data_IF_822656215630
#
_entry.id   IF_822656215630
#
_cell.length_a   1.000
_cell.length_b   1.000
_cell.length_c   1.000
_cell.angle_alpha   90.00
_cell.angle_beta   90.00
_cell.angle_gamma   90.00
#
_symmetry.space_group_name_H-M   'P 1'
#
loop_
_entity.id
_entity.type
_entity.pdbx_description
1 polymer ?
#
# COMPACT_ATOMS: atom_id res chain seq x y z
N UNK A 1 4.98 -10.26 -3.14
CA UNK A 1 5.47 -9.74 -1.97
C UNK A 1 6.46 -10.94 -0.96
N UNK A 2 5.70 -11.56 -0.63
CA UNK A 2 6.07 -12.63 0.50
C UNK A 2 7.53 -13.45 0.65
N UNK A 3 7.56 -13.58 -1.06
CA UNK A 3 9.24 -14.39 -1.41
C UNK A 3 10.42 -13.73 -1.62
N UNK A 4 10.74 -12.38 -1.42
CA UNK A 4 11.92 -11.05 -1.18
C UNK A 4 11.74 -10.70 -0.38
N UNK A 5 10.75 -10.06 0.39
CA UNK A 5 10.61 -9.48 1.25
C UNK A 5 10.59 -10.10 2.72
N UNK A 6 10.54 -11.26 2.93
CA UNK A 6 10.46 -12.06 4.34
C UNK A 6 12.11 -12.58 4.63
N UNK A 7 12.95 -13.00 3.73
CA UNK A 7 14.27 -13.49 3.66
C UNK A 7 15.12 -12.57 4.09
N UNK A 8 14.83 -10.93 2.96
CA UNK A 8 15.54 -10.00 3.43
C UNK A 8 15.88 -9.31 4.53
N UNK A 9 14.33 -9.05 5.00
CA UNK A 9 13.96 -8.88 6.80
C UNK A 9 14.50 -9.48 7.32
N UNK A 10 14.52 -10.80 7.51
CA UNK A 10 15.04 -11.67 8.55
C UNK A 10 16.62 -11.72 8.28
N UNK A 11 17.44 -11.45 7.28
CA UNK A 11 18.78 -11.51 7.50
C UNK A 11 19.15 -9.73 8.09
N UNK A 12 18.12 -9.03 8.06
CA UNK A 12 19.06 -7.56 8.40
C UNK A 12 18.09 -7.92 9.78
N UNK A 13 17.20 -8.64 10.22
CA UNK A 13 16.97 -9.45 11.84
C UNK A 13 18.17 -9.93 12.50
N UNK A 14 18.76 -10.97 12.22
CA UNK A 14 20.09 -11.70 12.16
C UNK A 14 20.58 -11.60 12.18
N UNK A 15 21.50 -10.43 11.38
CA UNK A 15 22.73 -9.69 10.91
C UNK A 15 23.14 -8.64 12.13
N UNK A 16 21.91 -7.85 12.18
CA UNK A 16 21.82 -6.43 12.69
C UNK A 16 22.38 -5.56 11.73
N UNK A 17 22.43 -5.76 10.82
CA UNK A 17 22.80 -5.05 9.45
C UNK A 17 22.40 -5.20 7.95
N UNK A 18 22.60 -4.31 7.28
CA UNK A 18 21.57 -4.53 6.00
C UNK A 18 23.41 -5.04 5.06
N UNK A 19 23.65 -6.54 4.80
CA UNK A 19 24.77 -6.76 3.59
C UNK A 19 24.57 -6.09 2.16
N UNK A 20 23.66 -5.56 1.65
CA UNK A 20 23.69 -5.55 0.52
C UNK A 20 24.35 -3.87 -0.38
N UNK A 21 24.07 -3.74 -1.46
CA UNK A 21 24.53 -1.90 -1.42
C UNK A 21 23.31 -1.06 -1.33
N UNK A 22 23.47 0.46 -0.77
CA UNK A 22 22.50 1.39 -0.42
C UNK A 22 21.66 0.86 -1.79
N UNK A 23 21.92 1.26 -3.25
CA UNK A 23 21.17 1.35 -3.98
C UNK A 23 19.77 0.35 -3.88
N UNK A 24 20.30 -1.17 -3.73
CA UNK A 24 19.65 -2.17 -3.42
C UNK A 24 18.46 -2.07 -1.98
N UNK A 25 18.95 -1.18 -1.53
CA UNK A 25 18.17 -1.08 -0.09
C UNK A 25 17.43 -0.09 -0.33
N UNK A 26 17.71 1.33 -1.42
CA UNK A 26 16.46 1.95 -1.58
C UNK A 26 15.49 1.53 -2.68
N UNK A 27 16.30 0.85 -3.49
CA UNK A 27 14.60 -0.22 -4.69
C UNK A 27 14.18 -0.58 -4.37
N UNK A 28 14.56 -1.78 -2.80
CA UNK A 28 13.83 -2.22 -2.03
C UNK A 28 12.67 -1.81 -1.34
N UNK A 29 12.87 -0.92 -0.71
CA UNK A 29 12.51 -0.18 0.09
C UNK A 29 11.13 1.00 -0.83
N UNK A 30 11.37 1.06 -2.00
CA UNK A 30 10.44 1.71 -3.30
C UNK A 30 9.84 0.62 -3.40
N UNK A 31 10.18 -0.69 -3.87
CA UNK A 31 9.32 -1.88 -4.45
C UNK A 31 8.13 -2.45 -2.77
N UNK A 32 8.74 -2.84 -2.03
CA UNK A 32 8.06 -3.41 -0.95
C UNK A 32 6.78 -2.11 -0.37
N UNK A 33 7.26 -0.87 0.16
CA UNK A 33 6.64 -0.09 0.60
C UNK A 33 5.08 0.25 -0.19
N UNK A 34 5.52 0.58 -1.73
CA UNK A 34 4.94 0.38 -3.13
C UNK A 34 4.19 -0.73 -3.04
N UNK A 35 4.39 -1.97 -2.94
CA UNK A 35 3.53 -3.36 -3.02
C UNK A 35 2.52 -3.14 -1.88
N UNK A 36 2.66 -2.91 -0.86
CA UNK A 36 1.53 -2.83 0.44
C UNK A 36 0.48 -1.92 -0.22
N UNK A 37 0.93 -0.89 -0.52
CA UNK A 37 -0.34 0.32 -0.84
C UNK A 37 -0.96 -0.02 -2.20
N UNK A 38 -0.03 -0.65 -2.95
CA UNK A 38 -0.87 -0.83 -4.17
C UNK A 38 -1.63 -2.08 -3.84
N UNK A 39 -1.59 -3.22 -2.70
CA UNK A 39 -2.40 -4.52 -2.57
C UNK A 39 -3.84 -3.83 -1.91
N UNK A 40 -3.88 -1.97 -0.59
CA UNK A 40 -4.66 -2.38 -0.39
C UNK A 40 -5.55 -1.05 -1.00
N UNK A 41 -4.80 -0.55 -2.32
CA UNK A 41 -5.92 0.28 -3.40
C UNK A 41 -6.68 -0.89 -4.06
N UNK A 42 -5.69 -1.67 -4.53
CA UNK A 42 -6.53 -2.85 -5.14
C UNK A 42 -7.65 -3.39 -4.72
N UNK A 43 -7.80 -3.90 -3.30
CA UNK A 43 -8.78 -4.41 -2.51
C UNK A 43 -9.92 -3.21 -1.99
N UNK A 44 -9.85 -2.27 -2.03
CA UNK A 44 -10.45 -1.01 -1.71
C UNK A 44 -11.25 -0.82 -3.29
N UNK A 45 -10.67 -0.38 -4.60
CA UNK A 45 -10.92 -0.66 -5.62
C UNK A 45 -12.02 -1.93 -6.43
N UNK A 46 -11.44 -3.56 -5.61
CA UNK A 46 -11.84 -4.29 -5.89
C UNK A 46 -13.18 -4.48 -4.75
N UNK A 47 -13.60 -3.78 -3.49
CA UNK A 47 -14.72 -3.52 -3.36
C UNK A 47 -15.33 -2.42 -3.25
N UNK A 48 -14.92 -1.49 -4.09
CA UNK A 48 -16.38 -0.45 -4.84
C UNK A 48 -16.55 -1.04 -6.21
N UNK A 49 -15.76 -1.91 -7.09
CA UNK A 49 -15.78 -2.66 -8.17
C UNK A 49 -17.35 -3.15 -7.95
N UNK A 50 -17.61 -4.37 -6.68
CA UNK A 50 -18.37 -4.87 -6.63
C UNK A 50 -19.89 -4.57 -5.88
N UNK A 51 -19.72 -2.91 -5.17
CA UNK A 51 -21.26 -2.82 -5.00
C UNK A 51 -21.37 -1.96 -6.01
N UNK A 52 -20.64 -1.61 -7.25
CA UNK A 52 -21.13 -1.18 -8.49
C UNK A 52 -21.57 -2.17 -9.35
N UNK A 53 -21.03 -3.23 -9.28
CA UNK A 53 -22.16 -4.11 -10.16
C UNK A 53 -22.72 -4.74 -9.63
N UNK A 54 -23.32 -4.74 -8.22
CA UNK A 54 -24.67 -5.38 -7.91
C UNK A 54 -25.68 -4.24 -7.82
N UNK A 55 -25.61 -2.96 -7.29
CA UNK A 55 -26.26 -1.81 -7.19
C UNK A 55 -26.04 -0.78 -8.71
N UNK A 56 -25.43 -1.04 -9.59
CA UNK A 56 -24.79 0.55 -10.19
C UNK A 56 -26.12 -0.14 -11.36
N UNK A 57 -26.39 1.10 -12.22
CA UNK A 57 -27.55 1.11 -13.16
C UNK A 57 -26.75 0.43 -14.53
N UNK A 58 -27.93 0.11 -14.89
CA UNK A 58 -28.27 -0.63 -16.28
C UNK A 58 -26.84 -0.28 -17.12
N UNK A 59 -26.51 0.94 -17.70
CA UNK A 59 -25.65 1.13 -17.98
C UNK A 59 -24.50 1.30 -17.36
N UNK A 60 -24.04 1.59 -15.93
CA UNK A 60 -23.17 1.54 -15.80
C UNK A 60 -21.76 0.08 -15.66
N UNK A 61 -23.55 -0.90 -15.63
CA UNK A 61 -23.03 -2.47 -15.56
C UNK A 61 -22.54 -2.72 -17.11
N UNK A 62 -23.11 -2.44 -18.02
CA UNK A 62 -22.49 -2.69 -19.08
C UNK A 62 -21.36 -2.06 -19.37
N UNK A 63 -20.74 -0.46 -18.90
CA UNK A 63 -19.75 0.41 -19.31
C UNK A 63 -18.71 -0.46 -18.64
N UNK A 64 -18.90 -1.30 -17.34
CA UNK A 64 -17.91 -2.08 -16.54
C UNK A 64 -17.34 -3.03 -17.36
N UNK A 65 -18.19 -3.29 -18.60
CA UNK A 65 -17.27 -4.75 -19.56
C UNK A 65 -16.51 -4.18 -20.20
N UNK A 66 -16.36 -2.85 -20.68
CA UNK A 66 -15.64 -2.75 -21.43
C UNK A 66 -14.10 -2.32 -20.30
N UNK A 67 -12.79 -2.75 -21.03
CA UNK A 67 -11.52 -3.29 -20.63
C UNK A 67 -11.37 -2.20 -20.12
N UNK A 68 -11.34 -0.91 -20.27
CA UNK A 68 -10.43 0.22 -19.95
C UNK A 68 -11.13 0.99 -18.48
N UNK A 69 -12.59 0.61 -18.08
CA UNK A 69 -13.09 0.87 -16.67
C UNK A 69 -12.75 -0.14 -15.86
N UNK A 70 -11.79 -1.07 -16.18
CA UNK A 70 -11.11 -2.33 -15.48
C UNK A 70 -8.94 -1.41 -15.14
N UNK A 71 -8.89 -1.67 -16.63
CA UNK A 71 -7.20 -0.88 -16.49
C UNK A 71 -6.70 0.23 -15.81
N UNK A 72 -7.73 1.27 -16.27
CA UNK A 72 -7.30 2.41 -15.57
C UNK A 72 -7.12 2.36 -14.22
N UNK A 73 -8.11 2.11 -13.38
CA UNK A 73 -8.05 1.93 -11.95
C UNK A 73 -6.74 1.13 -11.68
N UNK A 74 -6.24 -0.03 -12.11
CA UNK A 74 -5.48 -0.84 -11.72
C UNK A 74 -3.94 -0.14 -12.05
N UNK A 75 -4.10 0.34 -13.21
CA UNK A 75 -2.69 1.63 -13.18
C UNK A 75 -2.31 2.22 -12.67
N UNK A 76 -3.62 2.66 -12.10
CA UNK A 76 -3.50 4.37 -11.37
C UNK A 76 -2.70 3.83 -9.66
N UNK A 77 -3.56 2.16 -9.51
CA UNK A 77 -2.91 1.69 -8.03
C UNK A 77 -1.64 1.39 -8.13
N UNK A 78 -1.45 1.07 -8.95
CA UNK A 78 0.25 0.74 -9.18
C UNK A 78 1.06 2.11 -9.69
N UNK A 79 0.67 3.08 -9.95
CA UNK A 79 1.78 3.89 -10.92
C UNK A 79 1.99 5.04 -9.39
N UNK A 80 0.69 5.41 -8.40
CA UNK A 80 0.83 6.44 -7.73
C UNK A 80 1.46 5.74 -6.71
N UNK A 81 1.58 4.91 -6.18
CA UNK A 81 2.51 4.40 -4.63
C UNK A 81 3.81 4.44 -5.26
N UNK A 82 4.13 4.05 -6.67
CA UNK A 82 5.44 3.78 -7.19
C UNK A 82 5.90 5.24 -7.25
N UNK A 83 5.22 6.09 -7.79
CA UNK A 83 5.95 7.39 -7.44
C UNK A 83 5.95 7.86 -6.74
N UNK A 84 5.45 8.11 -6.01
CA UNK A 84 5.31 8.82 -4.52
C UNK A 84 6.62 8.09 -3.75
N UNK A 85 6.70 6.56 -3.44
CA UNK A 85 7.76 6.30 -2.88
C UNK A 85 9.02 6.63 -2.99
N UNK A 86 9.29 6.43 -4.93
CA UNK A 86 10.05 6.84 -5.67
C UNK A 86 10.86 8.32 -5.24
N UNK A 87 9.81 9.11 -4.99
CA UNK A 87 10.09 10.66 -4.63
C UNK A 87 10.43 10.37 -3.33
N UNK A 88 9.80 10.04 -2.03
CA UNK A 88 10.19 9.77 -0.57
C UNK A 88 11.51 9.36 -0.57
N UNK A 89 11.71 8.39 -1.31
CA UNK A 89 13.13 7.75 -1.00
C UNK A 89 14.36 8.27 -1.85
N UNK A 90 14.04 8.64 -2.94
CA UNK A 90 15.23 9.37 -3.77
C UNK A 90 15.21 10.61 -3.46
N UNK A 91 14.65 11.59 -3.40
CA UNK A 91 14.12 12.79 -3.33
C UNK A 91 14.50 13.56 -1.94
N UNK A 92 14.05 12.46 -0.66
CA UNK A 92 14.29 13.10 0.22
C UNK A 92 16.36 12.03 0.83
N UNK A 93 17.05 12.83 0.31
CA UNK A 93 18.33 12.02 0.06
C UNK A 93 18.83 12.07 1.69
N UNK A 94 18.84 10.62 2.41
CA UNK A 94 19.30 10.20 3.58
C UNK A 94 20.03 9.49 3.43
N UNK A 95 21.42 10.07 3.77
CA UNK A 95 22.62 9.22 4.60
C UNK A 95 22.84 9.21 6.08
N UNK A 96 21.79 8.40 6.41
CA UNK A 96 21.89 7.81 8.29
C UNK A 96 22.97 6.80 8.24
N UNK A 97 24.21 7.18 8.47
CA UNK A 97 24.86 6.50 8.48
C UNK A 97 25.09 6.46 9.87
N UNK A 98 24.62 5.25 11.04
CA UNK A 98 24.51 5.19 12.20
C UNK A 98 25.86 5.76 12.93
N UNK A 99 26.05 7.13 13.24
CA UNK A 99 27.36 7.17 14.13
C UNK A 99 27.21 7.01 15.64
N UNK A 100 27.22 5.66 15.76
CA UNK A 100 27.63 5.30 17.07
C UNK A 100 28.86 5.56 17.25
N UNK A 101 28.55 6.98 17.99
CA UNK A 101 29.43 7.99 18.64
C UNK A 101 30.47 7.30 19.61
N UNK A 102 30.69 6.02 19.64
CA UNK A 102 32.34 5.41 20.49
C UNK A 102 32.56 4.91 20.00
N UNK A 103 32.58 4.31 18.95
CA UNK A 103 33.84 3.13 18.01
C UNK A 103 33.89 3.48 16.89
N UNK A 104 35.45 3.44 16.63
CA UNK A 104 35.85 3.78 15.39
C UNK A 104 36.15 3.10 13.96
N UNK A 105 35.42 1.93 14.04
CA UNK A 105 35.87 0.99 13.11
C UNK A 105 34.30 0.07 12.63
N UNK A 106 32.88 0.58 13.09
CA UNK A 106 31.92 -0.36 12.68
C UNK A 106 30.65 0.31 12.61
N UNK A 107 30.52 0.77 11.04
CA UNK A 107 29.54 1.62 10.70
C UNK A 107 28.41 0.65 9.93
N UNK A 108 27.87 -0.47 10.75
CA UNK A 108 26.53 -0.85 10.61
C UNK A 108 25.67 0.17 9.84
N UNK A 109 25.84 -0.33 8.64
CA UNK A 109 24.47 0.41 8.02
C UNK A 109 22.93 -0.71 8.28
N UNK A 110 21.96 0.33 8.50
CA UNK A 110 20.49 0.30 8.46
C UNK A 110 19.92 0.78 7.25
N UNK A 111 18.81 -0.43 6.72
CA UNK A 111 17.78 0.04 5.67
C UNK A 111 16.49 0.45 6.21
N UNK A 112 16.62 1.44 6.33
CA UNK A 112 15.27 2.56 7.14
C UNK A 112 15.18 3.64 5.81
N UNK A 113 14.02 3.81 5.66
CA UNK A 113 13.37 5.11 5.26
C UNK A 113 13.11 6.16 5.90
N UNK A 114 14.12 7.03 5.39
CA UNK A 114 14.54 8.56 5.92
C UNK A 114 12.61 8.97 6.09
N UNK A 115 11.78 9.13 5.61
CA UNK A 115 10.44 9.97 6.06
C UNK A 115 10.24 9.43 7.19
N UNK A 116 10.37 8.16 7.94
CA UNK A 116 9.78 7.35 8.75
C UNK A 116 10.32 8.54 10.43
N UNK A 117 11.58 9.15 9.96
CA UNK A 117 12.05 10.06 11.20
C UNK A 117 11.37 11.49 11.56
N UNK A 118 10.44 11.55 10.32
CA UNK A 118 9.77 13.03 10.20
C UNK A 118 8.04 12.45 9.84
N UNK A 119 7.90 12.60 11.31
CA UNK A 119 6.47 12.15 12.02
C UNK A 119 5.88 12.91 11.58
N UNK A 120 5.82 14.10 10.77
CA UNK A 120 4.63 14.66 9.82
C UNK A 120 4.14 14.05 8.49
N UNK A 121 5.51 13.47 7.60
CA UNK A 121 5.67 12.85 6.41
C UNK A 121 4.81 11.70 6.55
N UNK A 122 5.44 11.04 7.93
CA UNK A 122 4.91 10.01 8.15
C UNK A 122 3.69 9.52 8.71
N UNK A 123 3.22 10.47 9.16
CA UNK A 123 1.36 10.63 9.59
C UNK A 123 0.61 10.69 8.60
N UNK A 124 1.62 11.40 7.26
CA UNK A 124 0.44 11.62 6.07
C UNK A 124 0.76 10.42 5.19
N UNK A 125 1.78 9.58 4.85
CA UNK A 125 1.92 8.19 4.51
C UNK A 125 0.56 7.56 5.22
N UNK A 126 0.71 7.39 6.42
CA UNK A 126 0.02 6.64 7.23
C UNK A 126 -1.59 6.89 6.73
N UNK A 127 -2.00 7.62 6.83
CA UNK A 127 -3.38 8.54 6.64
C UNK A 127 -3.81 7.78 5.18
N UNK A 128 -2.54 8.69 3.73
CA UNK A 128 -3.53 8.27 2.77
C UNK A 128 -2.99 7.10 2.56
N UNK A 129 -2.20 6.16 2.60
CA UNK A 129 -1.23 5.01 2.42
C UNK A 129 -2.78 3.49 3.15
N UNK A 130 -2.97 3.83 4.30
CA UNK A 130 -3.50 3.13 5.14
C UNK A 130 -4.90 2.79 5.28
N UNK A 131 -5.13 4.53 6.37
CA UNK A 131 -6.43 4.61 7.04
C UNK A 131 -7.53 4.98 5.88
N UNK A 132 -7.44 5.66 4.63
CA UNK A 132 -8.01 6.47 3.86
C UNK A 132 -8.76 5.09 3.16
N UNK A 133 -7.97 3.88 2.12
CA UNK A 133 -8.02 3.12 1.64
C UNK A 133 -9.32 1.94 2.43
N UNK A 134 -8.37 1.77 4.04
CA UNK A 134 -9.42 0.75 4.43
C UNK A 134 -10.64 1.36 4.94
N UNK A 135 -10.86 2.60 5.11
CA UNK A 135 -12.46 3.14 5.77
C UNK A 135 -13.02 3.41 4.65
N UNK A 136 -12.58 3.56 3.54
CA UNK A 136 -13.73 3.33 1.75
C UNK A 136 -13.89 2.05 1.44
N UNK A 137 -13.03 1.20 2.32
CA UNK A 137 -13.04 -0.45 2.33
C UNK A 137 -14.33 -1.03 3.26
N UNK A 138 -14.30 -0.64 4.42
CA UNK A 138 -14.82 -0.75 5.66
C UNK A 138 -16.57 -0.41 5.37
N UNK A 139 -16.14 1.30 4.69
CA UNK A 139 -18.01 1.55 4.50
C UNK A 139 -18.75 1.23 3.03
N UNK A 140 -17.82 0.40 2.24
CA UNK A 140 -18.12 -0.09 0.96
C UNK A 140 -18.92 -1.65 1.46
N UNK A 141 -18.37 -1.89 2.09
CA UNK A 141 -18.62 -3.78 2.48
C UNK A 141 -19.28 -3.28 3.36
N UNK A 142 -19.80 -2.57 4.79
CA UNK A 142 -20.28 -2.24 5.43
C UNK A 142 -22.20 -2.41 4.71
N UNK A 143 -21.93 -0.78 3.99
CA UNK A 143 -23.30 -0.83 3.25
C UNK A 143 -23.48 -2.10 2.01
N UNK A 144 -22.52 -2.04 1.73
CA UNK A 144 -23.37 -3.83 0.90
C UNK A 144 -24.13 -4.83 1.83
N UNK A 145 -23.66 -5.46 3.22
CA UNK A 145 -24.04 -6.28 4.16
C UNK A 145 -25.29 -5.57 4.75
N UNK A 146 -25.53 -4.54 5.43
CA UNK A 146 -26.81 -3.92 5.15
C UNK A 146 -27.97 -4.26 4.30
N UNK A 147 -27.57 -3.70 3.14
CA UNK A 147 -28.20 -3.99 2.11
C UNK A 147 -28.92 -5.43 1.75
N UNK A 148 -27.92 -6.29 1.58
CA UNK A 148 -28.00 -7.73 1.31
C UNK A 148 -29.17 -8.08 3.00
N UNK A 149 -29.38 -7.66 4.04
CA UNK A 149 -29.96 -8.08 5.00
C UNK A 149 -31.39 -7.33 4.66
N UNK A 150 -31.33 -6.15 4.43
CA UNK A 150 -32.97 -5.67 3.69
C UNK A 150 -33.31 -6.36 3.01
N UNK A 151 -32.63 -6.71 1.70
CA UNK A 151 -33.42 -7.52 0.70
C UNK A 151 -33.74 -8.71 1.03
N UNK A 152 -32.74 -9.32 2.03
CA UNK A 152 -33.07 -10.51 2.50
C UNK A 152 -34.51 -10.48 3.36
N UNK A 153 -34.74 -9.89 4.38
CA UNK A 153 -35.89 -9.95 4.89
C UNK A 153 -37.20 -9.11 3.95
N UNK A 154 -37.08 -8.31 3.13
CA UNK A 154 -38.46 -8.26 2.37
C UNK A 154 -39.05 -9.38 1.25
N UNK A 155 -37.96 -10.34 1.01
CA UNK A 155 -38.27 -11.41 0.34
C UNK A 155 -38.69 -12.40 1.42
N UNK A 156 -38.44 -12.75 2.42
CA UNK A 156 -39.05 -13.72 3.50
C UNK A 156 -40.86 -13.45 4.38
N UNK A 157 -40.83 -12.03 3.74
CA UNK A 157 -42.16 -11.02 3.75
C UNK A 157 -42.85 -11.40 3.06
N UNK A 158 -42.74 -11.92 1.70
CA UNK A 158 -44.01 -11.72 0.55
C UNK A 158 -43.81 -13.46 0.41
#
# INVERSE_FOLDING_TARGET
MTLTCVPIFLTELYLEYFPFAIIFCQLWLIVDYSSIVCLGLLVCWASIQRHVLIFGPLNLRKSQKRLRFKIIPLLFSIAIPLTWYTILILGVTCFQEVKNKNTVNDSKRVCKPCFEENIFLFLIDTIFSLVVPLLITFIATFLLLIRIFVKRHRLSLS
#
